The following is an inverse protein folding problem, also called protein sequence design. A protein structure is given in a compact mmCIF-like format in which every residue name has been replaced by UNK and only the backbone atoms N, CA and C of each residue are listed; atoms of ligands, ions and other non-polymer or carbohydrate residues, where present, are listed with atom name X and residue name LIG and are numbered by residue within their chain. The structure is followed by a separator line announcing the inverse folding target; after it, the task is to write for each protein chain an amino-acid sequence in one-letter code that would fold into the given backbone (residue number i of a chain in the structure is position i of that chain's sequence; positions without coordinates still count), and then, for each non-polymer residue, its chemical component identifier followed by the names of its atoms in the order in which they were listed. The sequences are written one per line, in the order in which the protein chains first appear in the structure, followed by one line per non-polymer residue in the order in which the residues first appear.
data_IF_065508737978
#
_entry.id   IF_065508737978
#
_cell.length_a   1.000
_cell.length_b   1.000
_cell.length_c   1.000
_cell.angle_alpha   90.00
_cell.angle_beta   90.00
_cell.angle_gamma   90.00
#
_symmetry.space_group_name_H-M   'P 1'
#
loop_
_entity.id
_entity.type
_entity.pdbx_description
1 polymer ?
#
# COMPACT_ATOMS: atom_id res chain seq x y z
N UNK A 1 4.13 15.09 56.17
CA UNK A 1 4.80 13.67 55.99
C UNK A 1 3.93 12.57 55.92
N UNK A 2 3.29 11.86 54.88
CA UNK A 2 4.05 11.67 53.41
C UNK A 2 3.03 11.41 52.78
N UNK A 3 2.94 12.36 51.37
CA UNK A 3 1.87 12.14 50.10
C UNK A 3 2.88 11.22 49.37
N UNK A 4 1.78 9.89 49.02
CA UNK A 4 2.27 8.76 48.31
C UNK A 4 1.40 8.91 47.44
N UNK A 5 1.91 9.47 46.11
CA UNK A 5 1.29 8.99 44.77
C UNK A 5 1.97 7.57 44.62
N UNK A 6 0.89 6.42 43.89
CA UNK A 6 1.26 6.05 42.27
C UNK A 6 0.05 6.25 41.69
N UNK A 7 -0.30 7.44 40.59
CA UNK A 7 0.19 6.49 39.14
C UNK A 7 0.34 5.14 39.04
N UNK A 8 -1.28 4.76 38.93
CA UNK A 8 -1.21 3.39 38.39
C UNK A 8 -1.93 4.54 36.75
N UNK A 9 -0.72 4.19 35.93
CA UNK A 9 -1.44 3.60 34.46
C UNK A 9 -2.44 3.79 33.67
N UNK A 10 -2.65 4.85 33.39
CA UNK A 10 -3.40 4.70 31.85
C UNK A 10 -2.59 3.61 30.92
N UNK A 11 -3.24 2.67 30.82
CA UNK A 11 -3.19 1.68 30.12
C UNK A 11 -3.83 2.16 28.60
N UNK A 12 -3.16 3.31 28.02
CA UNK A 12 -3.76 3.47 26.66
C UNK A 12 -3.39 1.79 26.04
N UNK A 13 -4.56 1.85 25.47
CA UNK A 13 -4.77 0.49 24.89
C UNK A 13 -4.15 0.90 23.33
N UNK A 14 -2.81 0.94 22.79
CA UNK A 14 -1.95 0.69 22.01
C UNK A 14 -2.95 -0.18 21.41
N UNK A 15 -4.24 0.38 20.47
CA UNK A 15 -4.91 -0.43 19.30
C UNK A 15 -3.19 -0.93 18.76
N UNK A 16 -3.30 -2.16 17.95
CA UNK A 16 -2.61 -2.35 17.06
C UNK A 16 -3.09 -1.66 15.19
N UNK A 17 -2.22 -0.74 15.61
CA UNK A 17 -2.60 -0.08 13.77
C UNK A 17 -1.91 -1.41 12.86
N UNK A 18 -3.44 -1.77 12.44
CA UNK A 18 -2.60 -3.03 11.92
C UNK A 18 -2.40 -2.55 10.14
N UNK A 19 -1.25 -1.76 10.47
CA UNK A 19 -0.65 -1.99 8.94
C UNK A 19 -0.88 -2.99 8.00
N UNK A 20 -2.23 -2.68 7.45
CA UNK A 20 -3.00 -3.62 6.35
C UNK A 20 -1.77 -3.79 5.42
N UNK A 21 -1.08 -5.00 5.68
CA UNK A 21 -0.25 -5.58 4.93
C UNK A 21 -0.39 -5.64 3.46
N UNK A 22 0.16 -4.55 2.50
CA UNK A 22 -0.09 -4.67 1.34
C UNK A 22 0.78 -5.34 0.64
N UNK A 23 -0.53 -6.35 -0.44
CA UNK A 23 0.30 -7.50 -1.13
C UNK A 23 0.18 -7.17 -2.31
N UNK A 24 1.87 -8.01 -2.78
CA UNK A 24 2.32 -7.88 -4.30
C UNK A 24 0.86 -7.48 -5.33
N UNK A 25 -0.37 -8.03 -5.42
CA UNK A 25 -1.24 -8.04 -5.73
C UNK A 25 -1.99 -6.56 -5.56
N UNK A 26 -2.11 -6.17 -4.44
CA UNK A 26 -2.65 -4.79 -4.48
C UNK A 26 -1.80 -3.56 -5.11
N UNK A 27 -0.50 -3.57 -4.66
CA UNK A 27 0.76 -3.14 -5.45
C UNK A 27 0.60 -2.90 -7.20
N UNK A 28 0.27 -4.19 -7.57
CA UNK A 28 -0.05 -4.54 -8.65
C UNK A 28 -1.24 -3.95 -9.81
N UNK A 29 -2.47 -3.92 -8.82
CA UNK A 29 -3.60 -3.24 -9.25
C UNK A 29 -3.48 -1.49 -8.72
N UNK A 30 -2.87 -1.30 -7.73
CA UNK A 30 -2.69 0.08 -7.84
C UNK A 30 -1.77 0.95 -8.79
N UNK A 31 -0.93 0.09 -9.45
CA UNK A 31 -0.15 0.27 -10.33
C UNK A 31 -1.30 0.62 -11.62
N UNK A 32 -1.87 -0.79 -11.96
CA UNK A 32 -3.08 -0.57 -13.07
C UNK A 32 -3.64 0.85 -13.01
N UNK A 33 -4.58 0.93 -11.57
CA UNK A 33 -5.15 2.11 -11.63
C UNK A 33 -4.13 3.51 -11.70
N UNK A 34 -3.14 3.52 -11.44
CA UNK A 34 -2.39 4.41 -11.84
C UNK A 34 -2.20 4.80 -13.22
N UNK A 35 -1.62 4.04 -14.18
CA UNK A 35 -1.52 4.23 -15.14
C UNK A 35 -2.36 4.39 -16.49
N UNK A 36 -3.89 4.01 -15.49
CA UNK A 36 -5.03 4.49 -16.17
C UNK A 36 -5.91 6.23 -16.30
N UNK A 37 -5.48 6.30 -15.00
CA UNK A 37 -5.83 7.68 -14.47
C UNK A 37 -4.77 8.64 -14.60
N UNK A 38 -3.20 8.56 -14.31
CA UNK A 38 -2.37 9.13 -13.83
C UNK A 38 -1.75 9.70 -14.93
N UNK A 39 -1.07 10.89 -15.08
CA UNK A 39 0.58 10.98 -16.42
C UNK A 39 1.83 10.61 -15.68
N UNK A 40 1.91 8.92 -16.55
CA UNK A 40 2.89 8.17 -15.84
C UNK A 40 3.91 8.15 -16.87
N UNK A 41 3.96 9.24 -17.97
CA UNK A 41 4.87 9.48 -18.78
C UNK A 41 6.37 8.88 -18.54
N UNK A 42 6.70 9.07 -17.42
CA UNK A 42 7.91 9.02 -17.04
C UNK A 42 8.61 7.90 -16.28
N UNK A 43 8.82 6.95 -16.77
CA UNK A 43 10.12 5.79 -16.40
C UNK A 43 9.38 4.60 -15.79
N UNK A 44 8.53 3.89 -16.02
CA UNK A 44 7.71 2.78 -15.04
C UNK A 44 7.32 0.98 -15.89
N UNK A 45 7.68 1.56 -17.38
CA UNK A 45 7.46 0.20 -18.15
C UNK A 45 8.19 -0.80 -17.67
N UNK A 46 9.13 -1.36 -16.71
CA UNK A 46 9.27 -2.61 -16.01
C UNK A 46 8.52 -2.77 -14.66
N UNK A 47 7.63 -1.82 -14.37
CA UNK A 47 6.60 -1.84 -13.26
C UNK A 47 5.52 -2.42 -13.70
N UNK A 48 5.27 -1.75 -14.67
CA UNK A 48 4.04 -1.61 -15.01
C UNK A 48 4.03 -3.51 -15.91
N UNK A 49 5.38 -3.84 -16.29
CA UNK A 49 5.14 -5.88 -16.78
C UNK A 49 5.08 -6.39 -15.55
N UNK A 50 5.83 -5.94 -14.58
CA UNK A 50 5.80 -7.12 -13.37
C UNK A 50 4.33 -7.05 -12.45
N UNK A 51 3.73 -5.51 -12.91
CA UNK A 51 2.07 -5.61 -12.29
C UNK A 51 1.20 -6.89 -13.10
N UNK A 52 1.81 -6.29 -14.78
CA UNK A 52 0.88 -7.24 -15.20
C UNK A 52 0.70 -8.55 -15.05
N UNK A 53 2.14 -9.02 -15.00
CA UNK A 53 2.83 -10.45 -15.22
C UNK A 53 2.08 -10.89 -13.48
N UNK A 54 2.21 -9.80 -12.20
CA UNK A 54 1.37 -10.64 -11.03
C UNK A 54 0.11 -10.69 -11.25
N UNK A 55 -0.69 -9.90 -11.75
CA UNK A 55 -2.09 -10.01 -12.06
C UNK A 55 -2.81 -10.83 -12.53
N UNK A 56 -2.23 -11.42 -13.78
CA UNK A 56 -2.30 -12.70 -14.57
C UNK A 56 -1.56 -13.89 -14.16
N UNK A 57 -0.91 -13.92 -13.31
CA UNK A 57 -0.38 -14.93 -12.34
C UNK A 57 -1.20 -15.42 -10.82
N UNK A 58 -2.17 -14.12 -10.74
CA UNK A 58 -3.04 -14.15 -9.58
C UNK A 58 -4.38 -15.13 -9.59
N UNK A 59 -5.10 -15.92 -8.60
CA UNK A 59 -6.57 -15.90 -8.75
C UNK A 59 -7.39 -14.80 -9.43
N UNK A 60 -8.26 -15.71 -10.14
CA UNK A 60 -9.37 -14.29 -10.89
C UNK A 60 -9.91 -13.53 -9.97
N UNK A 61 -10.33 -14.82 -8.92
CA UNK A 61 -11.44 -14.37 -7.95
C UNK A 61 -10.91 -13.02 -6.67
N UNK A 62 -9.80 -13.05 -6.23
CA UNK A 62 -8.57 -12.36 -5.52
C UNK A 62 -8.58 -11.01 -6.35
N UNK A 63 -8.27 -11.37 -7.71
CA UNK A 63 -7.71 -9.82 -8.89
C UNK A 63 -9.32 -9.43 -8.49
N UNK A 64 -10.66 -9.90 -8.61
CA UNK A 64 -11.90 -8.86 -9.20
C UNK A 64 -11.93 -8.49 -7.69
N UNK A 65 -11.74 -8.88 -6.64
CA UNK A 65 -11.62 -8.44 -5.22
C UNK A 65 -10.99 -7.06 -4.98
N UNK A 66 -9.58 -7.22 -4.83
CA UNK A 66 -8.58 -6.63 -4.80
C UNK A 66 -9.07 -5.34 -5.88
N UNK A 67 -9.60 -5.34 -7.06
CA UNK A 67 -9.39 -4.72 -7.69
C UNK A 67 -9.89 -3.24 -7.51
N UNK A 68 -11.79 -4.00 -6.76
CA UNK A 68 -12.47 -3.15 -6.71
C UNK A 68 -12.15 -2.62 -5.35
N UNK A 69 -11.74 -3.00 -4.25
CA UNK A 69 -11.01 -2.39 -3.16
C UNK A 69 -10.42 -1.32 -3.54
N UNK A 70 -9.33 -1.15 -4.56
CA UNK A 70 -8.36 -0.40 -4.87
C UNK A 70 -8.96 0.51 -5.34
N UNK A 71 -10.07 0.52 -6.52
CA UNK A 71 -10.95 1.65 -6.90
C UNK A 71 -11.44 2.22 -5.61
N UNK A 72 -12.32 1.60 -4.97
CA UNK A 72 -12.64 2.42 -3.36
C UNK A 72 -12.02 3.12 -2.80
N UNK A 73 -10.80 2.71 -2.59
CA UNK A 73 -9.56 3.04 -2.15
C UNK A 73 -9.53 4.96 -2.46
N UNK A 74 -9.13 4.84 -3.70
CA UNK A 74 -9.14 6.16 -4.63
C UNK A 74 -10.10 7.03 -4.80
N UNK A 75 -11.53 6.40 -5.18
CA UNK A 75 -12.55 7.36 -4.89
C UNK A 75 -12.62 7.94 -3.67
N UNK A 76 -12.13 7.69 -2.42
CA UNK A 76 -12.10 8.89 -1.67
C UNK A 76 -11.78 9.84 -1.41
N UNK A 77 -10.41 9.90 -2.63
CA UNK A 77 -9.66 11.03 -2.65
C UNK A 77 -10.07 12.06 -3.28
N UNK A 78 -10.28 13.57 -2.71
CA UNK A 78 -11.50 14.36 -3.54
C UNK A 78 -10.99 14.81 -4.87
N UNK A 79 -10.00 14.65 -5.41
CA UNK A 79 -9.81 14.45 -6.66
C UNK A 79 -8.84 13.27 -7.43
N UNK A 80 -8.78 12.87 -8.58
CA UNK A 80 -7.78 12.50 -9.59
C UNK A 80 -6.43 12.83 -9.29
N UNK A 81 -6.11 14.34 -9.46
CA UNK A 81 -4.83 14.50 -9.23
C UNK A 81 -4.21 14.30 -7.56
N UNK A 82 -5.07 14.34 -6.88
CA UNK A 82 -4.68 14.46 -5.15
C UNK A 82 -4.40 12.71 -5.39
N UNK A 83 -5.45 11.85 -5.49
CA UNK A 83 -4.91 10.66 -5.74
C UNK A 83 -3.81 9.79 -6.31
N UNK A 84 -3.36 10.92 -7.44
CA UNK A 84 -2.13 10.53 -8.11
C UNK A 84 -1.00 11.30 -7.28
N UNK A 85 -1.23 12.64 -6.53
CA UNK A 85 -0.01 12.79 -5.86
C UNK A 85 0.32 11.91 -4.48
N UNK A 86 -0.59 11.49 -4.08
CA UNK A 86 -0.52 10.26 -2.44
C UNK A 86 -0.04 9.17 -2.87
N UNK A 87 0.04 8.57 -4.44
CA UNK A 87 0.65 7.50 -4.33
C UNK A 87 2.59 7.79 -4.39
N UNK A 88 2.88 7.37 -2.92
CA UNK A 88 4.22 6.81 -2.72
C UNK A 88 4.46 5.21 -3.12
N UNK A 89 4.82 5.00 -4.32
CA UNK A 89 5.56 3.47 -4.09
C UNK A 89 5.62 3.27 -2.87
N UNK A 90 5.11 1.55 -2.65
CA UNK A 90 5.25 1.24 -1.48
C UNK A 90 7.09 1.18 -1.04
N UNK A 91 7.02 2.18 0.42
CA UNK A 91 8.67 2.16 0.47
C UNK A 91 9.60 0.86 0.96
N UNK A 92 9.11 -0.22 0.86
CA UNK A 92 9.69 -1.37 1.37
C UNK A 92 9.40 -2.65 0.38
N UNK A 93 10.19 -2.83 -0.86
CA UNK A 93 10.52 -3.84 -1.70
C UNK A 93 12.05 -3.66 -1.79
N UNK A 94 12.29 -3.69 -0.92
CA UNK A 94 14.12 -4.38 -1.13
C UNK A 94 14.26 -5.13 0.53
N UNK A 95 14.38 -6.63 0.42
CA UNK A 95 15.46 -7.08 0.74
C UNK A 95 16.55 -6.85 0.36
N UNK A 96 17.68 -6.40 1.51
CA UNK A 96 18.96 -6.04 1.08
C UNK A 96 19.51 -7.73 1.10
N UNK A 97 19.69 -7.53 -0.53
CA UNK A 97 20.41 -8.53 -1.23
C UNK A 97 21.99 -8.54 -0.72
N UNK A 98 21.92 -9.20 0.91
CA UNK A 98 23.49 -9.59 1.14
C UNK A 98 24.13 -10.70 0.41
N UNK A 99 25.09 -9.49 -0.79
CA UNK A 99 26.06 -10.60 -1.36
C UNK A 99 26.90 -11.10 -0.72
N UNK A 100 26.54 -12.27 -0.21
CA UNK A 100 27.72 -13.28 1.02
C UNK A 100 29.14 -13.43 -0.35
N UNK A 101 29.94 -12.49 0.13
CA UNK A 101 30.95 -12.55 -0.77
C UNK A 101 31.52 -14.00 -0.09
#
# INVERSE_FOLDING_TARGET
MRIALPLAAALALAAPAHAEEFTHLQGALALEWMVAHCDFSQEHSLGVMVASMTINGSDPQLVAKDRTYIREQYARAPSVDEACASFKPPAKARPEYKTKQ
#
